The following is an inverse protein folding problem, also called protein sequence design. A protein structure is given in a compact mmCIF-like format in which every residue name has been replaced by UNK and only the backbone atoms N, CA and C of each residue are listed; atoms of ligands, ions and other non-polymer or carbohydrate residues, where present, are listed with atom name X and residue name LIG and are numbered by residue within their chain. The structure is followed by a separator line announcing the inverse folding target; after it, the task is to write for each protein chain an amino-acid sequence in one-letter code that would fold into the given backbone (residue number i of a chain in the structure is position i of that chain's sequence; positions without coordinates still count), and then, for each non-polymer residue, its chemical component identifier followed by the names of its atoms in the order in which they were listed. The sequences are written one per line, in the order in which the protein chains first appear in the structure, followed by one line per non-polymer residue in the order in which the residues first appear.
data_IF_812445253485
#
_entry.id   IF_812445253485
#
_cell.length_a   1.000
_cell.length_b   1.000
_cell.length_c   1.000
_cell.angle_alpha   90.00
_cell.angle_beta   90.00
_cell.angle_gamma   90.00
#
_symmetry.space_group_name_H-M   'P 1'
#
loop_
_entity.id
_entity.type
_entity.pdbx_description
1 polymer ?
#
# COMPACT_ATOMS: atom_id res chain seq x y z
N UNK A 1 -2.73 -9.02 -17.69
CA UNK A 1 -3.34 -7.91 -17.15
C UNK A 1 -2.25 -7.02 -17.08
N UNK A 2 -2.58 -5.53 -16.31
CA UNK A 2 -1.52 -4.87 -16.16
C UNK A 2 -0.86 -5.18 -15.18
N UNK A 3 -1.73 -5.59 -14.09
CA UNK A 3 -0.55 -6.01 -12.92
C UNK A 3 0.68 -7.09 -13.15
N UNK A 4 0.23 -8.28 -14.16
CA UNK A 4 1.63 -8.88 -14.52
C UNK A 4 2.52 -8.48 -14.92
N UNK A 5 2.21 -7.29 -15.70
CA UNK A 5 3.26 -6.63 -16.73
C UNK A 5 4.39 -5.91 -15.70
N UNK A 6 3.40 -5.30 -14.82
CA UNK A 6 4.03 -4.79 -13.80
C UNK A 6 5.18 -5.68 -13.01
N UNK A 7 4.84 -7.27 -12.78
CA UNK A 7 5.76 -7.78 -12.19
C UNK A 7 6.82 -8.33 -12.79
N UNK A 8 6.62 -8.39 -14.08
CA UNK A 8 7.69 -9.04 -15.06
C UNK A 8 8.53 -7.51 -15.41
N UNK A 9 7.61 -6.44 -15.39
CA UNK A 9 9.12 -5.46 -15.61
C UNK A 9 9.82 -4.95 -14.44
N UNK A 10 9.25 -5.33 -12.70
CA UNK A 10 10.58 -5.59 -11.76
C UNK A 10 11.32 -6.67 -11.54
N UNK A 11 10.97 -8.01 -12.42
CA UNK A 11 11.97 -9.05 -12.54
C UNK A 11 13.12 -8.24 -13.59
N UNK A 12 12.39 -8.10 -14.51
CA UNK A 12 13.58 -7.61 -15.78
C UNK A 12 14.29 -6.58 -15.44
N UNK A 13 13.79 -5.30 -14.99
CA UNK A 13 14.56 -4.20 -14.11
C UNK A 13 13.92 -3.38 -13.11
N UNK A 14 14.39 -4.01 -11.70
CA UNK A 14 13.82 -3.36 -10.47
C UNK A 14 14.47 -1.65 -10.82
N UNK A 15 13.19 -0.73 -11.23
CA UNK A 15 12.95 0.36 -10.85
C UNK A 15 12.41 1.12 -9.91
N UNK A 16 12.44 2.20 -9.79
CA UNK A 16 11.40 3.29 -8.58
C UNK A 16 10.53 3.12 -9.41
N UNK A 17 10.42 3.57 -10.48
CA UNK A 17 9.02 3.87 -11.59
C UNK A 17 8.02 2.54 -11.62
N UNK A 18 9.08 1.09 -11.84
CA UNK A 18 7.94 -0.35 -11.93
C UNK A 18 7.63 -0.84 -10.98
N UNK A 19 8.16 -0.09 -9.29
CA UNK A 19 7.84 -0.06 -8.25
C UNK A 19 6.59 0.32 -7.69
N UNK A 20 6.32 1.77 -7.97
CA UNK A 20 5.49 2.71 -8.37
C UNK A 20 4.33 2.31 -9.10
N UNK A 21 4.37 2.11 -10.44
CA UNK A 21 3.49 1.60 -10.98
C UNK A 21 2.40 0.15 -10.35
N UNK A 22 3.86 -0.79 -9.96
CA UNK A 22 3.22 -1.64 -9.22
C UNK A 22 2.25 -1.61 -8.05
N UNK A 23 3.10 -0.51 -7.63
CA UNK A 23 1.67 0.33 -5.72
C UNK A 23 0.68 0.95 -6.35
N UNK A 24 0.72 1.96 -7.33
CA UNK A 24 -0.68 1.85 -8.02
C UNK A 24 -1.60 1.44 -8.43
N UNK A 25 -1.37 0.35 -8.70
CA UNK A 25 -2.48 -1.24 -9.42
C UNK A 25 -2.74 -1.58 -8.25
N UNK A 26 -1.93 -1.74 -7.06
CA UNK A 26 -2.27 -2.13 -6.12
C UNK A 26 -3.20 -1.67 -5.68
N UNK A 27 -3.25 -0.39 -5.46
CA UNK A 27 -4.52 0.87 -4.78
C UNK A 27 -5.90 0.79 -5.66
N UNK A 28 -5.70 0.75 -6.80
CA UNK A 28 -6.73 0.08 -7.61
C UNK A 28 -7.71 -1.04 -7.47
N UNK A 29 -6.79 -2.08 -7.03
CA UNK A 29 -6.99 -3.84 -6.42
C UNK A 29 -7.52 -3.66 -4.83
N UNK A 30 -7.16 -2.37 -4.61
CA UNK A 30 -7.74 -2.44 -2.96
C UNK A 30 -6.65 -2.85 -2.32
N UNK A 31 -5.70 -3.46 -2.44
CA UNK A 31 -4.49 -4.56 -1.97
C UNK A 31 -3.44 -2.99 -1.06
N UNK A 32 -3.84 -2.71 -0.33
CA UNK A 32 -3.46 -0.93 0.19
C UNK A 32 -2.25 -1.63 1.25
N UNK A 33 -2.09 -2.68 1.77
CA UNK A 33 -0.40 -2.89 2.62
C UNK A 33 0.25 -3.31 1.76
N UNK A 34 0.21 -4.05 0.49
CA UNK A 34 0.89 -4.53 -0.67
C UNK A 34 1.05 -3.03 -1.75
N UNK A 35 0.44 -2.37 -1.54
CA UNK A 35 0.62 -1.05 -2.70
C UNK A 35 1.74 0.02 -1.31
N UNK A 36 1.60 -0.13 -0.08
CA UNK A 36 2.15 0.72 0.96
C UNK A 36 3.74 0.07 0.50
N UNK A 37 3.97 -1.11 0.81
CA UNK A 37 5.17 -2.25 0.74
C UNK A 37 6.07 -1.81 -0.41
N UNK A 38 5.07 -1.50 -2.22
CA UNK A 38 5.61 -1.31 -3.32
C UNK A 38 6.31 0.52 -3.16
N UNK A 39 5.20 1.15 -2.92
CA UNK A 39 5.77 2.74 -2.38
C UNK A 39 7.30 2.55 -1.88
N UNK A 40 7.27 2.13 -0.69
CA UNK A 40 8.31 2.21 0.19
C UNK A 40 9.87 1.70 -0.69
N UNK A 41 9.22 0.33 -1.70
CA UNK A 41 10.48 0.44 -2.35
C UNK A 41 11.17 1.33 -3.67
N UNK A 42 9.80 2.04 -3.98
CA UNK A 42 10.11 2.80 -5.07
C UNK A 42 11.11 3.97 -4.41
N UNK A 43 10.41 4.66 -3.19
CA UNK A 43 11.34 5.81 -2.44
C UNK A 43 12.80 5.47 -1.83
N UNK A 44 12.34 4.16 -1.82
CA UNK A 44 14.29 3.38 -1.45
C UNK A 44 15.28 3.50 -2.43
N UNK A 45 14.30 3.53 -3.74
CA UNK A 45 15.44 3.50 -4.59
C UNK A 45 15.51 4.62 -5.67
N UNK A 46 14.83 5.39 -5.66
CA UNK A 46 14.55 6.78 -5.90
C UNK A 46 14.29 7.92 -4.60
N UNK A 47 14.76 8.64 -3.23
CA UNK A 47 14.75 9.18 -2.41
C UNK A 47 14.02 10.48 -3.19
N UNK A 48 14.02 10.59 -4.60
CA UNK A 48 13.97 11.84 -5.34
C UNK A 48 12.78 12.12 -5.60
N UNK A 49 11.63 11.06 -5.74
CA UNK A 49 10.64 10.68 -6.50
C UNK A 49 9.45 10.99 -6.02
N UNK A 50 9.08 11.96 -5.66
CA UNK A 50 8.37 12.60 -5.33
C UNK A 50 6.35 12.38 -5.52
N UNK A 51 6.16 11.91 -6.53
CA UNK A 51 5.16 11.08 -6.82
C UNK A 51 4.66 10.08 -5.36
N UNK A 52 5.67 9.06 -5.25
CA UNK A 52 6.19 7.76 -4.82
C UNK A 52 5.67 8.19 -3.11
N UNK A 53 6.03 9.10 -2.93
CA UNK A 53 6.30 9.74 -1.40
C UNK A 53 4.48 10.15 -1.21
N UNK A 54 3.76 11.09 -1.93
CA UNK A 54 2.65 12.20 -1.90
C UNK A 54 1.72 9.89 -1.80
N UNK A 55 1.86 9.46 -2.73
CA UNK A 55 0.88 7.95 -3.23
C UNK A 55 1.07 7.21 -1.65
N UNK A 56 2.22 7.15 -1.08
CA UNK A 56 2.45 6.22 0.27
C UNK A 56 1.89 7.19 1.28
N UNK A 57 1.83 8.14 1.80
CA UNK A 57 1.39 9.32 2.02
C UNK A 57 -0.17 9.01 2.17
N UNK A 58 -0.61 8.70 1.47
CA UNK A 58 -2.19 8.41 1.33
C UNK A 58 -2.64 7.17 1.72
N UNK A 59 -2.30 6.10 0.92
CA UNK A 59 -2.33 5.07 1.54
C UNK A 59 -2.00 4.53 3.02
N UNK A 60 -0.83 5.53 3.80
CA UNK A 60 -0.55 4.98 4.98
C UNK A 60 -2.26 5.82 5.75
N UNK A 61 -2.68 7.11 5.62
CA UNK A 61 -3.55 7.65 6.47
C UNK A 61 -4.62 6.62 6.11
N UNK A 62 -5.09 5.93 4.61
CA UNK A 62 -6.07 4.90 5.00
C UNK A 62 -5.53 3.74 5.35
N UNK A 63 -4.67 2.89 5.77
CA UNK A 63 -4.45 2.10 6.86
C UNK A 63 -4.73 2.40 8.17
N UNK A 64 -4.57 3.78 8.65
CA UNK A 64 -4.40 4.18 9.75
C UNK A 64 -6.20 4.32 10.14
N UNK A 65 -6.66 4.53 9.28
CA UNK A 65 -8.26 4.69 9.31
C UNK A 65 -8.79 3.12 9.59
N UNK A 66 -8.13 2.24 8.96
CA UNK A 66 -8.78 0.92 8.65
C UNK A 66 -8.05 0.32 9.67
N UNK A 67 -6.97 0.27 10.47
CA UNK A 67 -6.74 -0.29 11.76
C UNK A 67 -7.14 0.37 13.01
N UNK A 68 -7.88 2.15 13.29
CA UNK A 68 -8.56 2.34 13.78
C UNK A 68 -9.60 1.75 13.81
N UNK A 69 -10.75 1.65 12.97
CA UNK A 69 -12.17 1.21 12.36
C UNK A 69 -11.87 -0.35 12.70
N UNK A 70 -11.10 -1.19 12.30
CA UNK A 70 -10.74 -2.65 13.12
C UNK A 70 -10.71 -2.69 14.66
N UNK A 71 -9.93 -2.29 15.36
CA UNK A 71 -9.75 -1.87 16.86
C UNK A 71 -10.92 -1.65 17.53
N UNK A 72 -11.90 -0.63 16.87
CA UNK A 72 -12.76 0.08 17.28
C UNK A 72 -14.06 -1.05 17.49
N UNK A 73 -13.89 -2.08 16.76
CA UNK A 73 -14.72 -3.23 16.20
C UNK A 73 -14.60 -4.40 17.43
N UNK A 74 -13.18 -4.80 17.15
CA UNK A 74 -12.96 -5.59 17.99
C UNK A 74 -12.99 -5.30 19.59
N UNK A 75 -13.38 -3.96 19.93
CA UNK A 75 -13.39 -3.51 21.22
C UNK A 75 -14.83 -4.05 21.37
N UNK A 76 -15.53 -2.90 20.65
CA UNK A 76 -17.32 -3.26 20.86
C UNK A 76 -17.99 -4.58 20.54
N UNK A 77 -17.18 -5.58 20.54
CA UNK A 77 -17.54 -7.16 20.30
C UNK A 77 -17.74 -7.74 21.76
N UNK A 78 -16.00 -7.38 22.56
CA UNK A 78 -15.43 -7.77 23.54
C UNK A 78 -16.22 -7.52 24.53
N UNK A 79 -16.78 -6.06 24.60
CA UNK A 79 -17.86 -5.35 25.66
C UNK A 79 -19.16 -6.17 25.19
N UNK A 80 -19.72 -6.83 24.13
CA UNK A 80 -21.06 -7.33 23.88
C UNK A 80 -21.07 -8.80 24.82
N UNK A 81 -19.32 -9.67 24.18
CA UNK A 81 -19.39 -11.11 24.93
C UNK A 81 -18.88 -11.07 26.16
N UNK A 82 -18.86 -10.10 27.17
CA UNK A 82 -18.05 -10.26 28.45
C UNK A 82 -19.14 -9.42 29.25
N UNK A 83 -20.65 -8.74 28.86
CA UNK A 83 -21.49 -8.75 29.71
C UNK A 83 -22.60 -10.45 29.37
#
# INVERSE_FOLDING_TARGET
TAFAQCKLAIELNPTADNYYNLGFINVKLNNKAVAESNFIKSTTLNPKFIKSFIDLGYVQIDLNKLNKKKKLITRLQSTIYQN
#
